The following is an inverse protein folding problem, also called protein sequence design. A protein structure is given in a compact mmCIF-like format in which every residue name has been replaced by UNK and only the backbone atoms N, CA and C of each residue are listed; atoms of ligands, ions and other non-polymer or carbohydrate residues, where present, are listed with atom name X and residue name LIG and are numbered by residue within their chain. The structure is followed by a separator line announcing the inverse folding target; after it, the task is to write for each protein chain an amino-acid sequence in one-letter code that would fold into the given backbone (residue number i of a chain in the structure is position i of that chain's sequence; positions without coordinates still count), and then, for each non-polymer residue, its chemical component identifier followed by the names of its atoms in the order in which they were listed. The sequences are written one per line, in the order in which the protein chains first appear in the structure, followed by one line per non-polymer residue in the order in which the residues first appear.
data_IF_089328234863
#
_entry.id   IF_089328234863
#
_cell.length_a   1.000
_cell.length_b   1.000
_cell.length_c   1.000
_cell.angle_alpha   90.00
_cell.angle_beta   90.00
_cell.angle_gamma   90.00
#
_symmetry.space_group_name_H-M   'P 1'
#
loop_
_entity.id
_entity.type
_entity.pdbx_description
1 polymer ?
#
# COMPACT_ATOMS: atom_id res chain seq x y z
N UNK A 1 -10.22 -12.86 -23.40
CA UNK A 1 -10.39 -11.75 -22.56
C UNK A 1 -9.70 -10.85 -23.27
N UNK A 2 -10.21 -9.72 -23.36
CA UNK A 2 -9.36 -8.59 -23.26
C UNK A 2 -7.80 -8.40 -22.11
N UNK A 3 -6.82 -7.89 -22.98
CA UNK A 3 -5.51 -7.71 -22.36
C UNK A 3 -5.32 -5.83 -22.13
N UNK A 4 -4.74 -6.04 -21.33
CA UNK A 4 -4.59 -4.84 -20.89
C UNK A 4 -3.15 -4.00 -20.62
N UNK A 5 -3.46 -2.61 -20.94
CA UNK A 5 -1.87 -2.23 -21.11
C UNK A 5 -1.45 -1.54 -19.55
N UNK A 6 -0.77 -2.01 -18.66
CA UNK A 6 -0.76 -1.60 -17.16
C UNK A 6 0.30 -1.06 -16.38
N UNK A 7 0.50 -0.22 -15.74
CA UNK A 7 1.81 0.36 -15.06
C UNK A 7 1.72 0.10 -13.73
N UNK A 8 3.27 -0.13 -12.97
CA UNK A 8 2.84 -0.17 -11.91
C UNK A 8 3.61 0.95 -11.26
N UNK A 9 3.46 2.11 -10.37
CA UNK A 9 3.93 2.64 -9.78
C UNK A 9 4.62 3.11 -8.27
N UNK A 10 5.74 3.08 -8.30
CA UNK A 10 6.65 2.87 -7.48
C UNK A 10 7.05 1.34 -7.54
N UNK A 11 7.28 0.87 -8.61
CA UNK A 11 7.63 -0.38 -9.07
C UNK A 11 8.76 -1.51 -8.07
N UNK A 12 9.85 -0.52 -7.75
CA UNK A 12 11.04 -0.85 -6.94
C UNK A 12 10.79 -1.16 -5.15
N UNK A 13 9.84 -0.26 -4.93
CA UNK A 13 9.36 -0.62 -3.92
C UNK A 13 9.02 -2.27 -3.50
N UNK A 14 8.56 -2.43 -1.92
CA UNK A 14 8.22 -3.43 -1.57
C UNK A 14 6.69 -3.93 -2.24
N UNK A 15 5.90 -2.62 -1.42
CA UNK A 15 4.89 -3.50 -2.23
C UNK A 15 4.77 -3.48 -3.85
N UNK A 16 5.29 -2.47 -4.47
CA UNK A 16 5.46 -2.30 -6.26
C UNK A 16 6.06 -3.97 -6.81
N UNK A 17 6.98 -4.86 -6.41
CA UNK A 17 7.28 -6.05 -6.51
C UNK A 17 6.13 -6.93 -6.38
N UNK A 18 5.37 -7.04 -5.47
CA UNK A 18 3.83 -7.31 -4.84
C UNK A 18 3.20 -7.81 -5.64
N UNK A 19 2.70 -6.03 -6.49
CA UNK A 19 1.71 -5.88 -7.21
C UNK A 19 2.38 -6.51 -8.38
N UNK A 20 3.50 -6.66 -9.16
CA UNK A 20 4.29 -7.34 -10.53
C UNK A 20 4.15 -9.35 -10.20
N UNK A 21 4.44 -9.43 -8.81
CA UNK A 21 4.24 -10.65 -8.17
C UNK A 21 2.86 -11.39 -8.49
N UNK A 22 1.22 -10.56 -7.88
CA UNK A 22 0.54 -10.90 -8.35
C UNK A 22 -0.25 -10.49 -9.17
N UNK A 23 0.49 -9.60 -10.46
CA UNK A 23 -0.16 -9.55 -12.08
C UNK A 23 0.12 -10.78 -12.60
N UNK A 24 1.86 -11.37 -12.20
CA UNK A 24 1.55 -12.74 -12.75
C UNK A 24 0.80 -14.00 -12.11
N UNK A 25 0.76 -14.01 -10.75
CA UNK A 25 0.27 -14.98 -9.76
C UNK A 25 -1.17 -15.73 -10.30
N UNK A 26 -1.94 -13.90 -10.12
CA UNK A 26 -3.06 -14.15 -10.80
C UNK A 26 -3.99 -14.52 -12.21
N UNK A 27 -2.75 -14.64 -12.83
CA UNK A 27 -2.94 -14.39 -14.22
C UNK A 27 -3.53 -13.16 -14.62
N UNK A 28 -3.33 -11.68 -14.36
CA UNK A 28 -4.35 -10.51 -15.03
C UNK A 28 -3.66 -10.74 -16.25
N UNK A 29 -4.69 -10.49 -17.12
CA UNK A 29 -4.28 -10.35 -18.79
C UNK A 29 -3.50 -8.97 -18.90
N UNK A 30 -2.51 -9.19 -19.08
CA UNK A 30 -1.93 -7.64 -20.15
C UNK A 30 -1.29 -7.73 -21.07
N UNK A 31 -1.51 -7.11 -22.00
CA UNK A 31 -0.50 -6.29 -23.10
C UNK A 31 0.42 -6.11 -23.07
N UNK A 32 1.10 -4.91 -22.00
CA UNK A 32 2.68 -4.48 -21.59
C UNK A 32 2.29 -4.18 -20.25
N UNK A 33 3.47 -3.77 -19.63
CA UNK A 33 3.49 -3.82 -17.70
C UNK A 33 4.50 -2.26 -18.44
N UNK A 34 4.74 -1.25 -17.57
CA UNK A 34 5.25 -0.40 -17.90
C UNK A 34 5.81 -0.08 -15.96
N UNK A 35 6.85 -0.07 -15.91
CA UNK A 35 7.54 -0.06 -14.41
C UNK A 35 7.99 1.11 -13.99
N UNK A 36 6.91 2.21 -13.29
CA UNK A 36 7.05 3.40 -12.96
C UNK A 36 8.03 3.65 -11.69
N UNK A 37 9.02 4.50 -11.73
CA UNK A 37 10.17 5.22 -10.19
C UNK A 37 10.28 6.44 -10.47
N UNK A 38 11.23 6.42 -9.43
CA UNK A 38 11.41 7.71 -9.63
C UNK A 38 12.93 8.13 -10.03
N UNK A 39 13.24 9.09 -10.78
CA UNK A 39 14.81 9.39 -11.70
C UNK A 39 16.09 8.68 -11.38
N UNK A 40 15.78 8.17 -9.79
CA UNK A 40 17.21 7.63 -9.09
C UNK A 40 16.88 5.82 -9.29
N UNK A 41 15.94 5.41 -9.62
CA UNK A 41 15.72 3.94 -10.34
C UNK A 41 15.67 3.76 -11.58
N UNK A 42 15.07 5.02 -12.52
CA UNK A 42 15.60 4.43 -14.03
C UNK A 42 16.37 4.01 -14.56
N UNK A 43 16.36 2.79 -15.69
CA UNK A 43 17.42 2.27 -16.41
C UNK A 43 17.72 0.86 -15.40
N UNK A 44 17.08 0.69 -13.98
CA UNK A 44 17.19 -0.47 -13.38
C UNK A 44 16.07 -2.21 -14.25
N UNK A 45 16.73 -2.62 -14.35
CA UNK A 45 16.34 -3.91 -15.17
C UNK A 45 15.85 -4.90 -13.75
N UNK A 46 14.47 -5.18 -13.52
CA UNK A 46 13.99 -6.20 -12.74
C UNK A 46 13.20 -7.45 -13.48
N UNK A 47 13.94 -8.48 -13.12
CA UNK A 47 13.48 -9.53 -14.11
C UNK A 47 12.61 -10.64 -13.28
N UNK A 48 11.56 -11.28 -13.49
CA UNK A 48 10.45 -11.69 -12.97
C UNK A 48 10.02 -13.19 -14.22
N UNK A 49 9.40 -14.05 -13.30
CA UNK A 49 8.91 -15.05 -14.26
C UNK A 49 9.14 -15.32 -15.29
N UNK A 50 10.59 -15.11 -15.92
CA UNK A 50 11.45 -14.96 -17.06
C UNK A 50 11.13 -13.85 -18.04
N UNK A 51 10.78 -12.77 -17.57
CA UNK A 51 10.29 -11.52 -18.06
C UNK A 51 11.13 -10.63 -17.40
N UNK A 52 11.98 -9.37 -18.56
CA UNK A 52 12.65 -8.55 -18.43
C UNK A 52 12.30 -6.98 -18.34
N UNK A 53 12.24 -6.36 -17.44
CA UNK A 53 11.47 -5.31 -17.62
C UNK A 53 12.41 -4.20 -16.69
N UNK A 54 12.78 -2.88 -17.69
CA UNK A 54 13.53 -1.69 -17.62
C UNK A 54 12.63 -0.90 -16.81
N UNK A 55 12.84 -0.52 -15.15
CA UNK A 55 12.36 0.56 -14.84
C UNK A 55 12.10 2.26 -15.65
N UNK A 56 11.34 2.95 -16.16
CA UNK A 56 11.26 4.12 -16.47
C UNK A 56 11.07 5.20 -15.18
N UNK A 57 11.46 6.27 -15.67
CA UNK A 57 11.13 7.75 -14.80
C UNK A 57 9.52 8.00 -14.56
N UNK A 58 9.03 8.30 -13.43
CA UNK A 58 7.54 8.24 -13.53
C UNK A 58 8.11 9.93 -13.80
N UNK A 59 6.77 10.18 -14.76
CA UNK A 59 7.01 11.56 -15.49
C UNK A 59 5.49 12.05 -15.88
N UNK A 60 5.32 13.25 -16.07
CA UNK A 60 3.51 13.84 -16.60
C UNK A 60 3.40 12.82 -17.57
N UNK A 61 3.82 12.43 -18.25
CA UNK A 61 3.57 11.77 -19.98
C UNK A 61 3.30 10.59 -19.34
N UNK A 62 3.93 9.47 -18.38
CA UNK A 62 3.97 8.53 -18.13
C UNK A 62 2.66 7.14 -18.98
N UNK A 63 2.36 7.84 -18.72
CA UNK A 63 0.35 7.04 -18.28
C UNK A 63 -0.01 7.29 -20.04
N UNK A 64 0.98 7.93 -21.02
CA UNK A 64 0.03 7.60 -22.50
C UNK A 64 -0.13 6.00 -23.20
N UNK A 65 -0.85 5.74 -22.79
CA UNK A 65 -1.87 4.21 -23.85
C UNK A 65 -1.88 3.41 -22.85
N UNK A 66 -1.95 3.82 -21.38
CA UNK A 66 -1.80 2.84 -19.89
C UNK A 66 -3.60 2.83 -19.76
N UNK A 67 -3.82 2.00 -19.63
CA UNK A 67 -5.58 1.99 -19.30
C UNK A 67 -5.42 1.22 -17.92
N UNK A 68 -4.65 0.67 -17.12
CA UNK A 68 -4.89 0.52 -15.75
C UNK A 68 -3.26 0.93 -14.55
N UNK A 69 -3.29 1.93 -13.85
CA UNK A 69 -2.12 1.82 -12.79
C UNK A 69 -2.35 1.21 -11.78
N UNK A 70 -1.45 0.74 -11.15
CA UNK A 70 -1.17 0.62 -9.53
C UNK A 70 -0.44 1.45 -9.08
N UNK A 71 -0.70 1.82 -7.76
CA UNK A 71 -0.10 2.61 -6.97
C UNK A 71 0.67 2.62 -5.95
N UNK A 72 1.93 2.97 -5.57
CA UNK A 72 2.14 2.60 -4.36
C UNK A 72 3.64 3.19 -3.73
N UNK A 73 3.88 4.04 -4.75
CA UNK A 73 4.79 4.84 -4.40
C UNK A 73 4.86 5.81 -2.93
N UNK A 74 4.17 6.25 -2.21
CA UNK A 74 3.33 7.33 -1.18
C UNK A 74 2.25 8.28 -1.54
N UNK A 75 2.08 8.81 -1.05
CA UNK A 75 0.72 9.36 -0.56
C UNK A 75 1.03 10.57 -1.45
N UNK A 76 2.24 11.28 -1.31
CA UNK A 76 2.51 12.77 -2.20
C UNK A 76 2.95 12.32 -3.83
N UNK A 77 2.96 11.20 -4.05
CA UNK A 77 3.41 10.87 -5.20
C UNK A 77 2.00 10.73 -6.08
N UNK A 78 0.89 10.27 -5.29
CA UNK A 78 -0.37 9.86 -5.60
C UNK A 78 -0.57 11.12 -5.96
N UNK A 79 -0.51 12.06 -4.72
CA UNK A 79 -1.06 13.75 -5.01
C UNK A 79 -0.64 14.28 -6.38
N UNK A 80 0.58 14.54 -6.66
CA UNK A 80 1.26 15.20 -7.54
C UNK A 80 0.75 14.36 -8.73
N UNK A 81 0.50 13.13 -9.10
CA UNK A 81 0.73 12.60 -10.43
C UNK A 81 -0.60 11.67 -11.12
N UNK A 82 -1.56 11.71 -10.04
CA UNK A 82 -2.45 11.02 -10.58
C UNK A 82 -3.68 11.98 -11.26
N UNK A 83 -3.72 13.13 -11.26
CA UNK A 83 -4.15 14.28 -12.24
C UNK A 83 -3.88 13.77 -13.60
N UNK A 84 -2.69 13.20 -14.00
CA UNK A 84 -2.40 13.38 -14.98
C UNK A 84 -2.40 11.98 -15.72
N UNK A 85 -2.84 10.88 -14.53
CA UNK A 85 -3.09 9.34 -15.45
C UNK A 85 -4.56 9.21 -15.82
N UNK A 86 -5.41 9.94 -14.65
CA UNK A 86 -6.77 10.68 -15.06
C UNK A 86 -6.95 11.55 -16.54
N UNK A 87 -6.13 12.38 -16.16
CA UNK A 87 -6.32 13.15 -17.89
C UNK A 87 -5.89 11.83 -19.27
N UNK A 88 -4.93 11.36 -18.91
CA UNK A 88 -5.06 10.14 -19.86
C UNK A 88 -5.92 8.92 -20.09
N UNK A 89 -7.05 9.43 -19.02
CA UNK A 89 -7.99 8.05 -19.17
C UNK A 89 -7.93 6.52 -18.80
N UNK A 90 -6.71 7.15 -17.94
CA UNK A 90 -6.23 5.45 -17.18
C UNK A 90 -7.23 5.32 -15.83
N UNK A 91 -7.32 4.52 -15.53
CA UNK A 91 -8.17 3.58 -13.91
C UNK A 91 -6.78 3.45 -13.32
N UNK A 92 -7.04 4.11 -12.17
CA UNK A 92 -5.98 4.09 -11.04
C UNK A 92 -6.27 3.69 -9.94
N UNK A 93 -5.55 2.21 -9.50
CA UNK A 93 -6.02 1.49 -7.88
C UNK A 93 -4.65 2.16 -7.48
N UNK A 94 -5.23 2.86 -6.16
CA UNK A 94 -4.14 3.52 -5.44
C UNK A 94 -4.32 3.06 -3.89
N UNK A 95 -3.02 2.68 -3.38
CA UNK A 95 -2.85 1.86 -2.18
C UNK A 95 -2.20 2.48 -1.29
N UNK A 96 -1.90 3.79 -1.73
CA UNK A 96 -1.25 5.08 -0.84
C UNK A 96 -2.32 5.28 -0.29
N UNK A 97 -2.20 5.87 0.93
CA UNK A 97 -3.28 6.73 1.87
C UNK A 97 -3.95 8.46 1.42
N UNK A 98 -3.25 8.59 0.22
CA UNK A 98 -3.59 10.07 -0.14
C UNK A 98 -5.40 10.28 -0.32
N UNK A 99 -5.69 9.29 -1.07
CA UNK A 99 -7.29 9.65 -1.99
C UNK A 99 -8.65 8.89 -0.77
N UNK A 100 -7.74 8.08 0.61
CA UNK A 100 -8.76 7.31 0.96
C UNK A 100 -10.12 7.60 1.90
N UNK A 101 -9.79 9.30 2.39
CA UNK A 101 -11.20 9.92 3.20
C UNK A 101 -11.31 10.94 2.12
N UNK A 102 -11.34 10.79 1.04
CA UNK A 102 -11.62 11.68 -0.38
C UNK A 102 -13.14 11.13 -0.80
N UNK A 103 -14.19 12.41 -0.39
CA UNK A 103 -15.73 11.51 -0.74
C UNK A 103 -15.60 11.27 -2.02
N UNK A 104 -15.20 11.69 -3.10
CA UNK A 104 -15.51 11.49 -4.18
C UNK A 104 -14.63 10.29 -4.64
N UNK A 105 -13.63 9.99 -4.10
CA UNK A 105 -12.58 8.77 -4.12
C UNK A 105 -13.54 7.83 -3.78
N UNK A 106 -13.83 6.03 -4.56
CA UNK A 106 -14.72 4.94 -3.64
C UNK A 106 -12.78 4.21 -3.09
N UNK A 107 -13.44 3.95 -1.90
CA UNK A 107 -12.27 3.46 -0.82
C UNK A 107 -12.99 1.99 -0.82
N UNK A 108 -12.22 0.89 -1.37
CA UNK A 108 -13.03 -0.31 -1.69
C UNK A 108 -12.50 -1.80 -1.66
N UNK A 109 -12.98 -2.52 -1.23
CA UNK A 109 -12.86 -3.85 -0.32
C UNK A 109 -13.63 -4.52 -1.54
N UNK A 110 -13.13 -5.01 -2.43
CA UNK A 110 -13.97 -6.00 -3.38
C UNK A 110 -14.80 -6.71 -2.76
N UNK A 111 -14.57 -8.12 -1.68
CA UNK A 111 -15.41 -8.86 -1.39
C UNK A 111 -16.78 -8.18 -0.36
N UNK A 112 -16.83 -6.67 0.09
CA UNK A 112 -17.25 -6.14 0.76
C UNK A 112 -18.04 -5.10 0.42
N UNK A 113 -17.48 -4.16 -0.42
CA UNK A 113 -18.27 -3.12 -1.26
C UNK A 113 -18.17 -3.37 -2.51
N UNK A 114 -18.05 -4.23 -3.16
CA UNK A 114 -17.22 -4.06 -4.65
C UNK A 114 -18.01 -2.92 -5.55
N UNK A 115 -19.45 -2.70 -5.31
CA UNK A 115 -20.50 -2.19 -6.04
C UNK A 115 -20.05 -0.89 -6.10
N UNK A 116 -18.82 -0.12 -5.23
CA UNK A 116 -18.79 1.13 -4.97
C UNK A 116 -18.06 1.51 -6.40
N UNK A 117 -17.11 0.46 -6.80
CA UNK A 117 -16.54 0.70 -7.83
C UNK A 117 -17.29 1.24 -8.87
N UNK A 118 -18.64 0.80 -9.16
CA UNK A 118 -19.56 2.11 -10.24
C UNK A 118 -19.29 3.42 -10.67
N UNK A 119 -18.59 4.03 -9.35
CA UNK A 119 -18.63 4.90 -8.90
C UNK A 119 -17.62 5.98 -8.90
N UNK A 120 -16.71 5.16 -9.49
CA UNK A 120 -14.77 5.60 -9.64
C UNK A 120 -14.96 6.71 -10.65
N UNK A 121 -14.15 8.10 -10.49
CA UNK A 121 -14.05 9.13 -11.43
C UNK A 121 -12.14 8.65 -11.89
N UNK A 122 -12.15 7.96 -12.31
CA UNK A 122 -11.08 7.15 -12.40
C UNK A 122 -10.14 6.59 -11.75
N UNK A 123 -10.11 7.39 -10.51
CA UNK A 123 -9.61 6.70 -9.15
C UNK A 123 -10.02 5.78 -8.37
N UNK A 124 -9.70 4.65 -7.75
CA UNK A 124 -10.44 3.63 -6.75
C UNK A 124 -9.25 3.58 -5.38
N UNK A 125 -9.33 4.15 -4.27
CA UNK A 125 -9.10 3.72 -3.24
C UNK A 125 -8.66 2.06 -2.58
N UNK A 126 -7.32 1.81 -2.13
CA UNK A 126 -7.65 0.66 -1.88
C UNK A 126 -7.43 1.44 -0.09
N UNK A 127 -7.89 0.80 1.13
CA UNK A 127 -8.04 0.63 2.19
C UNK A 127 -6.42 0.24 3.01
N UNK A 128 -6.08 0.67 4.29
CA UNK A 128 -5.66 0.19 4.93
C UNK A 128 -5.28 -1.36 4.99
N UNK A 129 -4.13 -2.04 5.03
CA UNK A 129 -4.05 -3.61 5.27
C UNK A 129 -4.51 -3.81 6.55
N UNK A 130 -4.43 -3.52 7.39
CA UNK A 130 -5.13 -4.19 8.68
C UNK A 130 -7.22 -3.99 8.84
N UNK A 131 -7.77 -2.91 8.11
CA UNK A 131 -8.69 -2.32 7.32
C UNK A 131 -9.40 -3.40 6.99
N UNK A 132 -8.71 -3.91 5.87
CA UNK A 132 -9.04 -4.85 4.61
C UNK A 132 -9.09 -6.00 5.07
N UNK A 133 -8.23 -6.68 6.16
CA UNK A 133 -8.20 -7.65 6.59
C UNK A 133 -9.73 -7.87 7.97
N UNK A 134 -9.59 -6.83 8.45
CA UNK A 134 -10.91 -6.27 9.30
C UNK A 134 -12.44 -6.54 8.71
N UNK A 135 -12.56 -5.74 7.49
CA UNK A 135 -13.65 -5.50 7.05
C UNK A 135 -14.07 -6.94 6.13
N UNK A 136 -13.14 -7.46 5.55
CA UNK A 136 -13.48 -8.68 5.02
C UNK A 136 -13.73 -10.12 5.93
N UNK A 137 -13.42 -9.96 7.21
CA UNK A 137 -13.86 -11.00 8.39
C UNK A 137 -15.49 -10.49 8.80
N UNK A 138 -15.29 -9.55 8.71
CA UNK A 138 -16.65 -8.85 10.05
C UNK A 138 -17.76 -8.81 8.70
N UNK A 139 -17.52 -8.72 7.20
CA UNK A 139 -18.85 -8.56 6.77
C UNK A 139 -20.13 -9.15 6.56
N UNK A 140 -19.86 -10.69 6.94
CA UNK A 140 -21.00 -11.37 6.86
C UNK A 140 -21.66 -10.95 8.38
N UNK A 141 -21.09 -10.67 9.33
CA UNK A 141 -21.27 -10.37 10.61
C UNK A 141 -22.04 -9.06 10.28
N UNK A 142 -21.40 -7.91 9.47
CA UNK A 142 -22.27 -6.85 9.53
C UNK A 142 -23.41 -6.79 8.58
N UNK A 143 -23.71 -7.78 7.59
CA UNK A 143 -24.95 -7.61 6.96
C UNK A 143 -25.66 -8.92 7.63
N UNK A 144 -25.84 -9.52 8.27
CA UNK A 144 -26.39 -9.83 9.25
C UNK A 144 -27.35 -9.75 10.57
N UNK A 145 -26.40 -8.61 11.33
CA UNK A 145 -26.60 -8.27 12.50
C UNK A 145 -26.47 -6.82 12.84
N UNK A 146 -25.86 -6.08 11.74
CA UNK A 146 -25.95 -4.89 11.97
C UNK A 146 -24.60 -4.36 12.99
N UNK A 147 -23.34 -4.36 13.00
CA UNK A 147 -22.10 -4.25 13.97
C UNK A 147 -21.97 -2.75 14.24
N UNK A 148 -22.73 -2.34 15.78
CA UNK A 148 -22.51 -1.23 16.62
C UNK A 148 -21.38 -0.74 16.83
N UNK A 149 -20.40 -1.58 17.25
CA UNK A 149 -18.88 -1.80 18.06
C UNK A 149 -18.30 -2.59 17.70
N UNK A 150 -16.96 -2.16 17.15
CA UNK A 150 -15.48 -3.02 17.08
C UNK A 150 -14.62 -2.76 18.31
N UNK A 151 -13.91 -3.13 18.82
CA UNK A 151 -12.68 -3.53 19.66
C UNK A 151 -11.57 -4.41 19.18
N UNK A 152 -10.86 -3.90 18.46
CA UNK A 152 -9.35 -4.76 18.12
C UNK A 152 -7.94 -4.69 18.06
N UNK A 153 -7.62 -5.81 18.19
CA UNK A 153 -6.49 -5.51 18.54
C UNK A 153 -5.34 -6.47 17.83
N UNK A 154 -4.29 -6.13 16.78
CA UNK A 154 -3.47 -6.28 15.61
C UNK A 154 -1.76 -6.46 16.08
N UNK A 155 -1.68 -7.98 15.66
CA UNK A 155 -0.21 -7.64 15.20
C UNK A 155 0.40 -7.69 13.98
N UNK A 156 0.83 -6.60 14.31
CA UNK A 156 1.62 -6.58 12.21
C UNK A 156 3.34 -6.91 12.19
N UNK A 157 3.37 -7.38 11.02
CA UNK A 157 4.65 -7.37 10.19
C UNK A 157 5.30 -6.30 10.15
N UNK A 158 6.40 -6.05 10.13
CA UNK A 158 7.34 -5.40 9.91
C UNK A 158 7.58 -4.64 8.56
N UNK A 159 6.82 -5.28 7.54
CA UNK A 159 6.84 -4.73 6.24
C UNK A 159 5.81 -4.09 5.96
N UNK A 160 5.34 -3.60 6.33
CA UNK A 160 4.04 -2.16 6.71
C UNK A 160 5.27 -0.98 6.48
N UNK A 161 6.51 -1.49 6.96
CA UNK A 161 7.42 -0.26 7.37
C UNK A 161 8.51 -0.15 5.62
N UNK A 162 8.02 -1.04 4.71
CA UNK A 162 8.73 -1.33 3.53
C UNK A 162 10.21 -2.35 3.97
N UNK A 163 10.87 -1.90 2.71
CA UNK A 163 12.30 -2.67 2.56
C UNK A 163 13.06 -2.32 4.19
N UNK A 164 12.86 -1.22 4.66
CA UNK A 164 14.13 -0.45 5.26
C UNK A 164 13.95 -1.31 7.07
N UNK A 165 12.07 -1.33 7.33
CA UNK A 165 11.94 -2.04 8.31
C UNK A 165 12.65 -3.85 8.43
N UNK A 166 12.31 -4.22 6.91
CA UNK A 166 12.68 -6.03 7.08
C UNK A 166 14.40 -5.96 6.86
N UNK A 167 14.99 -4.99 6.13
CA UNK A 167 16.28 -5.16 6.80
C UNK A 167 16.76 -4.91 8.10
N UNK A 168 15.68 -3.74 8.72
CA UNK A 168 16.53 -3.58 10.00
C UNK A 168 16.13 -4.55 10.89
N UNK A 169 15.05 -5.66 10.83
CA UNK A 169 14.75 -6.38 11.92
C UNK A 169 15.57 -7.85 11.76
N UNK A 170 16.26 -8.27 9.93
CA UNK A 170 17.49 -9.35 9.72
C UNK A 170 18.35 -8.37 10.38
N UNK A 171 18.68 -7.40 10.11
CA UNK A 171 20.29 -6.74 10.91
C UNK A 171 20.08 -7.34 12.28
N UNK A 172 18.94 -6.65 12.91
CA UNK A 172 18.80 -6.55 14.61
C UNK A 172 19.38 -8.23 14.70
N UNK A 173 18.31 -8.92 13.84
CA UNK A 173 18.09 -10.13 14.70
C UNK A 173 19.81 -11.27 14.40
N UNK A 174 20.67 -10.85 13.32
CA UNK A 174 21.79 -11.35 13.53
C UNK A 174 22.57 -10.47 14.31
N UNK A 175 22.75 -9.39 14.88
CA UNK A 175 23.14 -8.74 16.14
C UNK A 175 22.85 -9.10 17.35
N UNK A 176 21.87 -9.54 17.58
CA UNK A 176 21.48 -10.28 19.05
C UNK A 176 21.88 -11.70 18.91
N UNK A 177 21.76 -12.46 17.94
CA UNK A 177 22.67 -13.80 17.80
C UNK A 177 24.04 -13.77 17.87
N UNK A 178 24.45 -12.30 17.04
CA UNK A 178 25.90 -12.07 17.66
C UNK A 178 26.39 -12.11 19.11
N UNK A 179 25.46 -11.60 20.03
CA UNK A 179 25.44 -11.24 21.32
C UNK A 179 25.37 -9.83 21.67
N UNK A 180 25.53 -8.91 20.67
CA UNK A 180 25.32 -7.40 20.63
C UNK A 180 24.22 -6.64 20.51
N UNK A 181 24.19 -6.17 21.54
CA UNK A 181 22.59 -5.24 21.33
C UNK A 181 22.44 -4.82 20.13
N UNK A 182 21.01 -4.88 19.95
CA UNK A 182 20.08 -4.30 18.30
C UNK A 182 20.55 -3.12 18.45
N UNK A 183 20.60 -2.04 17.24
CA UNK A 183 20.25 -1.10 16.92
C UNK A 183 19.07 -0.45 16.38
N UNK A 184 18.34 0.41 16.75
CA UNK A 184 16.95 0.84 16.27
C UNK A 184 17.08 2.26 15.34
N UNK A 185 16.51 1.99 14.34
CA UNK A 185 16.85 3.16 13.24
C UNK A 185 15.59 3.40 12.60
N UNK A 186 14.65 2.81 12.63
CA UNK A 186 13.33 2.69 11.51
C UNK A 186 11.72 2.60 12.18
N UNK A 187 11.59 1.84 13.16
CA UNK A 187 10.63 1.07 13.92
C UNK A 187 10.77 2.19 15.20
N UNK A 188 9.65 2.49 15.54
CA UNK A 188 8.12 2.30 15.20
C UNK A 188 7.76 2.90 14.31
N UNK A 189 7.75 3.64 13.74
CA UNK A 189 7.87 4.99 12.47
C UNK A 189 9.81 5.90 12.45
N UNK A 190 10.09 5.96 11.04
CA UNK A 190 11.25 6.21 10.58
C UNK A 190 11.04 7.93 10.64
N UNK A 191 10.13 8.50 11.08
CA UNK A 191 10.11 9.40 11.21
C UNK A 191 9.99 10.08 12.85
N UNK A 192 10.11 9.11 13.90
CA UNK A 192 9.96 9.24 15.27
C UNK A 192 11.37 10.00 15.52
N UNK A 193 11.79 10.79 16.43
CA UNK A 193 13.26 10.81 17.32
C UNK A 193 13.42 9.88 18.28
N UNK A 194 12.28 8.54 18.73
CA UNK A 194 12.79 7.56 19.27
C UNK A 194 12.96 6.03 18.57
N UNK A 195 13.54 5.20 18.32
CA UNK A 195 13.47 3.80 17.59
C UNK A 195 13.64 3.10 18.74
N UNK A 196 12.69 1.73 18.57
CA UNK A 196 12.74 0.33 19.21
C UNK A 196 13.11 -0.92 18.27
N UNK A 197 14.45 -0.97 18.71
CA UNK A 197 14.36 -2.80 18.29
C UNK A 197 13.22 -3.47 18.75
N UNK A 198 12.95 -4.04 17.37
CA UNK A 198 12.00 -5.15 16.79
C UNK A 198 12.37 -6.48 17.17
N UNK A 199 13.78 -6.99 16.70
CA UNK A 199 14.51 -8.13 16.82
C UNK A 199 13.53 -8.98 18.44
N UNK A 200 13.30 -10.20 18.14
CA UNK A 200 12.82 -10.90 19.51
C UNK A 200 11.72 -10.06 20.29
N UNK A 201 11.40 -8.76 19.69
CA UNK A 201 10.25 -8.31 20.21
C UNK A 201 8.93 -7.92 20.06
N UNK A 202 8.32 -7.02 20.77
CA UNK A 202 6.70 -6.50 19.80
C UNK A 202 6.72 -5.21 20.82
N UNK A 203 6.69 -4.11 19.63
CA UNK A 203 6.64 -2.79 19.84
C UNK A 203 5.18 -2.43 19.94
N UNK A 204 5.29 -2.03 21.40
CA UNK A 204 3.16 -1.82 21.12
C UNK A 204 3.04 -0.42 20.38
N UNK A 205 3.28 -0.04 19.37
CA UNK A 205 2.51 1.33 18.45
C UNK A 205 3.24 0.84 16.95
N UNK A 206 2.04 1.33 16.05
CA UNK A 206 2.36 1.57 14.76
C UNK A 206 2.13 2.86 13.75
N UNK A 207 2.77 3.32 13.21
CA UNK A 207 3.01 4.86 13.05
C UNK A 207 2.97 5.92 14.08
N UNK A 208 2.94 7.31 13.98
CA UNK A 208 3.23 8.38 14.88
C UNK A 208 1.63 8.03 15.94
N UNK A 209 2.08 8.29 17.04
CA UNK A 209 0.93 9.35 17.93
C UNK A 209 0.38 10.57 17.39
N UNK A 210 -0.91 10.58 17.79
CA UNK A 210 -1.95 11.64 17.75
C UNK A 210 -2.12 12.14 19.19
N UNK A 211 -1.45 13.17 19.95
CA UNK A 211 -1.27 13.31 21.00
C UNK A 211 -2.55 14.08 21.65
N UNK A 212 -3.33 14.62 20.36
CA UNK A 212 -4.86 15.47 20.57
C UNK A 212 -5.86 14.23 21.43
N UNK A 213 -5.65 13.27 20.88
CA UNK A 213 -6.82 11.98 20.94
C UNK A 213 -6.03 10.48 21.78
N UNK A 214 -4.83 10.76 21.80
CA UNK A 214 -4.33 9.65 22.29
C UNK A 214 -4.50 8.58 20.90
N UNK A 215 -4.53 8.23 19.98
CA UNK A 215 -4.24 7.41 19.04
C UNK A 215 -3.41 7.30 18.08
N UNK A 216 -3.02 5.95 17.71
CA UNK A 216 -1.97 6.13 16.07
C UNK A 216 -2.63 6.53 15.18
N UNK A 217 -1.59 7.15 14.13
CA UNK A 217 -2.43 7.30 12.75
C UNK A 217 -2.61 6.26 12.41
N UNK A 218 -2.10 4.95 12.85
CA UNK A 218 -2.54 3.83 12.18
C UNK A 218 -3.97 2.90 12.72
N UNK A 219 -4.35 3.52 14.21
CA UNK A 219 -5.58 2.96 14.67
C UNK A 219 -6.64 3.99 14.07
N UNK A 220 -6.54 5.25 13.72
CA UNK A 220 -6.70 6.40 13.44
C UNK A 220 -7.45 5.83 11.33
N UNK A 221 -6.98 4.93 11.15
CA UNK A 221 -6.78 4.96 9.40
C UNK A 221 -8.09 3.89 9.79
N UNK A 222 -8.03 3.08 10.74
CA UNK A 222 -9.06 2.05 10.72
C UNK A 222 -10.40 2.13 11.01
N UNK A 223 -10.22 3.35 12.15
CA UNK A 223 -11.36 3.60 12.77
C UNK A 223 -12.34 4.50 11.10
N UNK A 224 -11.56 5.63 10.39
CA UNK A 224 -11.62 6.57 9.89
C UNK A 224 -12.52 5.29 8.67
N UNK A 225 -11.75 4.59 7.48
CA UNK A 225 -11.88 3.66 6.76
C UNK A 225 -12.92 2.78 7.02
N UNK A 226 -13.04 2.26 8.12
CA UNK A 226 -13.98 1.03 8.31
C UNK A 226 -15.57 2.06 8.40
N UNK A 227 -16.22 3.04 8.77
CA UNK A 227 -17.01 4.31 8.61
C UNK A 227 -17.13 4.38 7.53
N UNK A 228 -16.46 4.47 6.19
CA UNK A 228 -16.58 4.40 4.94
C UNK A 228 -16.36 3.44 4.25
N UNK A 229 -16.17 2.37 4.57
CA UNK A 229 -16.37 1.09 3.61
C UNK A 229 -17.68 -0.01 3.93
N UNK A 230 -18.27 0.55 5.41
CA UNK A 230 -19.61 -0.29 5.77
C UNK A 230 -20.59 1.13 5.96
#
# INVERSE_FOLDING_TARGET
MKKFKIAIVGATGAVGREMLRCVFQFNFHFESIKLLASARSAGKEIEFEGHKFVVEELTENSFEGVEVAFWSAGGSISEKYMKYAVEAGCVNIDNTSHFRMDPNVPLVVPEVNGEALKDHHGIISCPNCTTIMMCSALTRLNDEFDIERIVVSTYQAVSGAGVAGMEELYRQSQEVLDGKEPVAKTLPCAGDKKHFPIAFNCIPQVDKFDLSNGYSKEEMKMVNETKKIF
#
